data_IF_775654210466
#
_entry.id   IF_775654210466
#
_cell.length_a   1.000
_cell.length_b   1.000
_cell.length_c   1.000
_cell.angle_alpha   90.00
_cell.angle_beta   90.00
_cell.angle_gamma   90.00
#
_symmetry.space_group_name_H-M   'P 1'
#
loop_
_entity.id
_entity.type
_entity.pdbx_description
1 polymer ?
#
# COMPACT_ATOMS: atom_id res chain seq x y z
N UNK A 1 -6.55 -11.95 -4.72
CA UNK A 1 -6.93 -10.83 -4.89
C UNK A 1 -6.07 -9.68 -5.10
N UNK A 2 -4.75 -9.42 -5.44
CA UNK A 2 -3.64 -8.82 -5.96
C UNK A 2 -3.99 -8.55 -7.08
N UNK A 3 -4.05 -9.43 -8.12
CA UNK A 3 -4.54 -8.99 -9.79
C UNK A 3 -5.64 -8.74 -10.10
N UNK A 4 -6.87 -8.38 -9.52
CA UNK A 4 -8.03 -8.02 -9.24
C UNK A 4 -7.87 -6.56 -9.06
N UNK A 5 -7.48 -6.25 -8.06
CA UNK A 5 -6.58 -4.38 -7.55
C UNK A 5 -5.86 -4.17 -8.65
N UNK A 6 -4.82 -4.84 -9.44
CA UNK A 6 -4.01 -4.28 -10.43
C UNK A 6 -4.77 -3.84 -12.31
N UNK A 7 -5.63 -4.78 -12.20
CA UNK A 7 -6.71 -4.71 -12.97
C UNK A 7 -7.98 -3.56 -13.18
N UNK A 8 -8.00 -3.11 -11.71
CA UNK A 8 -8.67 -1.89 -11.63
C UNK A 8 -8.39 -0.48 -11.84
N UNK A 9 -7.18 -0.38 -11.30
CA UNK A 9 -6.05 -0.13 -11.26
C UNK A 9 -5.64 0.87 -12.62
N UNK A 10 -5.06 -0.29 -13.75
CA UNK A 10 -5.16 -0.39 -14.85
C UNK A 10 -6.51 0.31 -15.80
N UNK A 11 -7.85 0.01 -15.51
CA UNK A 11 -9.20 0.47 -16.16
C UNK A 11 -9.10 1.79 -15.72
N UNK A 12 -8.87 2.12 -14.39
CA UNK A 12 -9.48 3.15 -13.66
C UNK A 12 -8.32 4.40 -14.46
N UNK A 13 -7.24 4.46 -14.63
CA UNK A 13 -6.36 4.73 -14.70
C UNK A 13 -6.10 4.94 -16.82
N UNK A 14 -6.59 3.87 -17.30
CA UNK A 14 -7.20 4.32 -18.92
C UNK A 14 -7.58 4.72 -19.09
N UNK A 15 -8.88 4.83 -18.29
CA UNK A 15 -10.34 5.74 -18.02
C UNK A 15 -10.06 7.35 -18.02
N UNK A 16 -8.67 7.51 -17.70
CA UNK A 16 -7.69 8.82 -17.25
C UNK A 16 -8.47 9.44 -15.97
N UNK A 17 -8.74 8.38 -15.20
CA UNK A 17 -9.00 8.89 -13.39
C UNK A 17 -7.43 8.79 -12.95
N UNK A 18 -7.43 9.85 -12.38
CA UNK A 18 -6.36 9.73 -11.07
C UNK A 18 -6.36 8.79 -10.07
N UNK A 19 -5.48 7.79 -10.29
CA UNK A 19 -5.22 6.49 -9.49
C UNK A 19 -4.68 6.53 -8.92
N UNK A 20 -4.50 5.76 -8.16
CA UNK A 20 -2.89 5.18 -6.87
C UNK A 20 -3.21 3.84 -6.39
N UNK A 21 -2.09 3.48 -6.11
CA UNK A 21 -1.85 1.59 -6.21
C UNK A 21 -0.79 1.68 -5.17
N UNK A 22 -1.26 0.75 -3.86
CA UNK A 22 -0.53 0.33 -2.64
C UNK A 22 -0.10 -1.20 -2.47
N UNK A 23 0.54 -1.27 -1.67
CA UNK A 23 1.15 -2.41 -0.95
C UNK A 23 1.05 -2.82 0.43
N UNK A 24 0.52 -3.16 1.09
CA UNK A 24 0.63 -2.88 2.56
C UNK A 24 2.06 -4.24 3.19
N UNK A 25 2.78 -4.52 3.63
CA UNK A 25 4.01 -4.83 3.63
C UNK A 25 4.29 -5.13 4.96
N UNK A 26 4.64 -3.83 6.01
CA UNK A 26 4.59 -4.01 7.32
C UNK A 26 4.00 -5.25 7.76
N UNK A 27 4.80 -5.68 8.92
CA UNK A 27 4.16 -6.30 10.28
C UNK A 27 4.80 -5.65 11.06
N UNK A 28 3.52 -5.06 12.04
CA UNK A 28 3.74 -4.61 13.27
C UNK A 28 4.80 -5.02 14.51
N UNK A 29 5.60 -4.45 14.64
CA UNK A 29 6.77 -5.69 15.51
C UNK A 29 6.67 -6.35 16.64
N UNK A 30 5.73 -5.88 17.33
CA UNK A 30 5.01 -7.23 18.15
C UNK A 30 4.76 -8.81 17.58
N UNK A 31 4.60 -8.72 16.22
CA UNK A 31 4.39 -9.78 15.52
C UNK A 31 4.96 -10.40 14.68
N UNK A 32 6.18 -9.61 14.52
CA UNK A 32 7.55 -10.08 12.98
C UNK A 32 7.95 -11.38 13.65
N UNK A 33 7.94 -11.96 15.04
CA UNK A 33 8.52 -13.55 15.28
C UNK A 33 7.28 -13.89 15.32
N UNK A 34 5.96 -13.90 14.52
CA UNK A 34 4.84 -15.01 15.17
C UNK A 34 4.52 -14.98 13.17
N UNK A 35 4.63 -14.07 12.22
CA UNK A 35 3.91 -14.20 10.89
C UNK A 35 5.01 -13.63 10.30
N UNK A 36 5.48 -14.25 8.92
CA UNK A 36 5.48 -14.22 7.62
C UNK A 36 6.23 -13.14 6.92
N UNK A 37 5.08 -12.10 6.97
CA UNK A 37 4.24 -11.01 6.49
C UNK A 37 3.13 -10.52 6.65
N UNK A 38 2.60 -9.39 6.27
CA UNK A 38 1.50 -8.64 6.04
C UNK A 38 0.51 -9.24 5.80
N UNK A 39 -0.71 -9.80 6.76
CA UNK A 39 -1.93 -10.55 6.57
C UNK A 39 -3.16 -9.72 6.11
N UNK A 40 -4.16 -10.38 5.52
CA UNK A 40 -5.22 -9.37 5.20
C UNK A 40 -5.73 -8.23 6.75
N UNK A 41 -5.94 -7.30 6.00
CA UNK A 41 -6.47 -6.41 6.76
C UNK A 41 -6.09 -5.56 8.16
N UNK A 42 -4.36 -6.03 7.82
CA UNK A 42 -3.34 -5.34 9.01
C UNK A 42 -3.53 -3.87 8.65
N UNK A 43 -3.60 -3.46 7.68
CA UNK A 43 -3.26 -2.26 7.35
C UNK A 43 -4.01 -1.53 8.10
N UNK A 44 -5.10 -1.81 8.72
CA UNK A 44 -6.62 -0.72 8.76
C UNK A 44 -6.08 0.02 10.25
N UNK A 45 -5.35 -0.60 10.98
CA UNK A 45 -4.81 -0.01 12.30
C UNK A 45 -3.62 1.03 11.90
N UNK A 46 -3.01 0.96 11.08
CA UNK A 46 -2.29 2.21 10.37
C UNK A 46 -2.56 2.96 9.52
N UNK A 47 -3.81 2.47 8.76
CA UNK A 47 -4.56 3.55 7.48
C UNK A 47 -5.52 4.95 8.84
N UNK A 48 -6.01 4.30 9.59
CA UNK A 48 -6.68 4.91 10.82
C UNK A 48 -6.21 5.51 12.39
N UNK A 49 -4.79 5.60 11.86
CA UNK A 49 -4.01 5.21 13.29
C UNK A 49 -4.46 5.26 14.75
N UNK A 50 -4.58 3.66 14.75
CA UNK A 50 -5.15 3.33 15.95
C UNK A 50 -4.37 2.38 16.21
N UNK A 51 -3.22 1.93 15.53
CA UNK A 51 -2.14 0.95 16.05
C UNK A 51 -1.91 0.93 17.59
N UNK A 52 -1.87 2.16 18.00
CA UNK A 52 -1.52 2.42 19.62
C UNK A 52 -2.64 1.48 20.34
N UNK A 53 -3.86 1.72 19.74
CA UNK A 53 -5.27 1.05 20.25
C UNK A 53 -4.96 -0.31 20.17
N UNK A 54 -4.20 -0.90 18.91
CA UNK A 54 -4.20 -1.82 19.14
C UNK A 54 -3.37 -3.41 19.72
N UNK A 55 -2.21 -2.56 19.18
CA UNK A 55 -0.88 -3.08 19.93
C UNK A 55 -0.80 -2.78 21.26
N UNK A 56 -1.53 -2.03 22.09
CA UNK A 56 -1.01 -1.63 23.23
C UNK A 56 0.76 -0.77 23.69
N UNK A 57 0.97 -1.87 24.81
CA UNK A 57 2.27 -1.34 24.83
C UNK A 57 3.29 -2.26 24.26
N UNK A 58 2.85 -3.14 23.32
CA UNK A 58 3.67 -3.63 22.30
C UNK A 58 4.21 -2.85 21.25
N UNK A 59 3.21 -1.74 21.08
CA UNK A 59 3.52 -0.72 19.82
C UNK A 59 4.74 -0.06 20.08
N UNK A 60 5.71 0.00 18.73
CA UNK A 60 6.91 0.77 18.47
C UNK A 60 6.56 2.04 18.12
N UNK A 61 8.04 2.88 18.23
CA UNK A 61 7.88 4.14 17.51
C UNK A 61 8.05 3.70 15.91
N UNK A 62 8.59 2.91 15.43
CA UNK A 62 8.30 2.10 14.13
C UNK A 62 6.75 2.32 13.45
N UNK A 63 5.83 1.39 14.53
CA UNK A 63 4.53 1.26 14.26
C UNK A 63 4.34 2.60 14.06
N UNK A 64 4.30 3.48 15.04
CA UNK A 64 3.30 5.00 14.95
C UNK A 64 4.46 5.79 14.19
N UNK A 65 5.26 5.32 13.92
CA UNK A 65 5.57 6.58 12.55
C UNK A 65 5.21 6.04 11.27
N UNK A 66 4.99 4.79 10.84
CA UNK A 66 4.11 4.03 9.78
C UNK A 66 2.90 4.47 9.37
N UNK A 67 1.98 4.26 10.92
CA UNK A 67 0.39 4.47 11.02
C UNK A 67 0.35 5.98 10.75
N UNK A 68 1.21 7.25 11.48
CA UNK A 68 1.22 8.15 11.49
C UNK A 68 1.34 8.70 9.56
N UNK A 69 2.18 7.89 8.70
CA UNK A 69 2.35 8.09 7.26
C UNK A 69 1.30 7.79 6.76
N UNK A 70 0.78 6.54 7.07
CA UNK A 70 -0.21 5.93 6.70
C UNK A 70 -1.37 6.77 6.81
N UNK A 71 -2.07 7.10 7.77
CA UNK A 71 -3.18 8.12 7.97
C UNK A 71 -2.71 9.25 6.89
N UNK A 72 -1.97 10.20 7.15
CA UNK A 72 -1.65 10.96 6.49
C UNK A 72 -1.90 11.08 4.88
N UNK A 73 -1.40 9.61 4.33
CA UNK A 73 -1.63 9.72 2.64
C UNK A 73 -3.21 9.89 3.00
N UNK A 74 -3.60 8.89 3.74
CA UNK A 74 -5.47 8.45 2.95
C UNK A 74 -6.26 10.11 3.17
N UNK A 75 -5.75 10.75 4.49
CA UNK A 75 -6.65 12.05 4.74
C UNK A 75 -6.07 13.10 3.56
N UNK A 76 -4.63 13.21 3.58
CA UNK A 76 -4.45 14.20 1.77
C UNK A 76 -5.75 13.23 0.77
N UNK A 77 -5.32 11.65 0.66
CA UNK A 77 -6.52 11.84 -0.53
C UNK A 77 -7.70 11.78 -0.56
N UNK A 78 -8.24 11.57 0.43
CA UNK A 78 -9.65 11.80 0.90
C UNK A 78 -10.30 13.69 0.76
N UNK A 79 -9.02 14.33 1.04
CA UNK A 79 -9.39 15.86 1.08
C UNK A 79 -9.33 16.35 -0.45
N UNK A 80 -8.45 15.60 -1.48
CA UNK A 80 -7.89 16.27 -2.53
C UNK A 80 -8.28 15.61 -3.48
N UNK A 81 -8.17 13.83 -3.33
CA UNK A 81 -8.18 13.02 -4.52
C UNK A 81 -6.49 13.00 -5.00
N UNK A 82 -5.91 13.53 -4.34
CA UNK A 82 -4.12 13.17 -4.24
C UNK A 82 -3.75 12.98 -2.82
N UNK A 83 -3.23 11.97 -2.33
CA UNK A 83 -2.48 11.45 -1.68
C UNK A 83 -0.84 11.68 -0.81
N UNK A 84 -0.61 13.06 -2.17
CA UNK A 84 0.86 14.27 -1.66
C UNK A 84 0.49 14.91 -0.26
N UNK A 85 1.78 14.38 0.15
CA UNK A 85 1.72 14.95 1.65
C UNK A 85 3.39 15.49 1.75
N UNK A 86 2.97 16.43 2.34
CA UNK A 86 4.47 17.04 2.77
C UNK A 86 5.33 16.37 3.93
N UNK A 87 6.64 16.08 4.11
CA UNK A 87 7.66 15.60 4.14
C UNK A 87 7.57 13.77 4.21
N UNK A 88 6.52 13.31 3.32
CA UNK A 88 6.71 12.25 2.97
C UNK A 88 7.20 11.90 1.51
N UNK A 89 7.78 10.10 1.17
CA UNK A 89 8.07 10.28 0.17
C UNK A 89 6.40 10.35 -1.15
N UNK A 90 6.71 10.79 -2.62
CA UNK A 90 5.93 10.92 -3.35
C UNK A 90 5.14 10.07 -3.74
N UNK A 91 3.98 9.74 -3.62
CA UNK A 91 3.24 8.76 -4.20
C UNK A 91 2.97 9.07 -5.66
N UNK A 92 3.43 8.25 -6.72
CA UNK A 92 2.75 8.68 -7.73
C UNK A 92 1.61 8.04 -8.21
N UNK A 93 1.15 8.64 -9.45
CA UNK A 93 -0.38 8.13 -10.24
C UNK A 93 0.12 7.23 -10.88
N UNK A 94 -0.55 6.12 -10.65
CA UNK A 94 -0.85 4.66 -11.07
C UNK A 94 -0.30 4.85 -12.43
N UNK A 95 0.76 3.75 -13.27
CA UNK A 95 0.90 3.78 -14.98
C UNK A 95 0.90 2.74 -15.48
N UNK A 96 0.36 1.43 -15.85
CA UNK A 96 0.69 0.66 -16.19
C UNK A 96 2.16 0.30 -16.88
N UNK A 97 2.77 1.46 -17.68
CA UNK A 97 3.82 0.99 -18.36
C UNK A 97 5.10 1.19 -17.21
N UNK A 98 5.03 2.00 -16.26
CA UNK A 98 6.08 1.90 -14.79
C UNK A 98 4.99 0.82 -13.95
N UNK A 99 4.15 0.53 -14.01
CA UNK A 99 3.61 -0.65 -12.94
C UNK A 99 3.91 -0.40 -11.47
N UNK A 100 4.44 1.39 -10.70
CA UNK A 100 4.66 1.49 -9.85
C UNK A 100 3.55 1.43 -8.95
N UNK A 101 4.37 0.90 -7.13
CA UNK A 101 2.94 1.11 -6.53
C UNK A 101 3.72 1.77 -5.30
N UNK A 102 2.83 2.01 -4.26
CA UNK A 102 3.29 2.63 -3.21
C UNK A 102 3.25 1.39 -2.02
N UNK A 103 4.92 1.07 -1.42
CA UNK A 103 4.85 0.02 -0.51
C UNK A 103 4.77 1.10 0.92
N UNK A 104 3.95 0.47 1.63
CA UNK A 104 3.82 0.81 2.65
C UNK A 104 4.84 -0.35 3.78
N UNK A 105 5.81 -0.03 4.24
CA UNK A 105 6.44 -0.95 4.96
C UNK A 105 8.00 -0.23 5.43
N UNK A 106 8.58 -1.05 6.17
CA UNK A 106 9.93 -0.55 7.04
C UNK A 106 10.79 -0.72 5.34
N UNK A 107 12.02 0.61 6.41
CA UNK A 107 12.14 1.36 7.25
C UNK A 107 11.26 2.28 7.02
N UNK A 108 10.43 2.92 5.67
CA UNK A 108 9.66 3.90 5.63
C UNK A 108 8.44 3.74 4.34
N UNK A 109 7.52 4.00 3.92
CA UNK A 109 7.00 4.39 2.82
C UNK A 109 8.07 4.17 1.73
N UNK A 110 7.64 3.46 0.66
CA UNK A 110 8.37 4.34 -0.76
C UNK A 110 7.57 3.83 -2.30
N UNK A 111 7.92 4.43 -3.04
CA UNK A 111 7.03 4.04 -4.71
C UNK A 111 8.38 2.73 -5.01
N UNK A 112 7.99 1.82 -5.32
CA UNK A 112 8.39 0.93 -6.34
C UNK A 112 7.70 0.10 -6.99
N UNK A 113 8.34 -0.49 -8.11
CA UNK A 113 8.02 -1.32 -9.22
C UNK A 113 7.43 -2.32 -8.36
N UNK A 114 6.45 -2.57 -8.75
CA UNK A 114 5.79 -3.73 -7.86
C UNK A 114 6.58 -5.16 -7.82
N UNK A 115 6.66 -5.26 -6.77
CA UNK A 115 8.12 -6.48 -6.56
C UNK A 115 7.49 -7.53 -7.02
N UNK A 116 6.05 -8.06 -7.47
CA UNK A 116 4.95 -9.43 -7.64
C UNK A 116 4.62 -8.86 -8.98
N UNK A 117 5.29 -7.81 -9.74
CA UNK A 117 4.97 -7.64 -11.19
C UNK A 117 4.53 -8.97 -12.16
N UNK A 118 6.18 -9.55 -12.23
CA UNK A 118 6.01 -10.63 -12.95
C UNK A 118 5.31 -11.71 -12.56
N UNK A 119 5.19 -12.40 -11.98
CA UNK A 119 4.13 -13.41 -11.34
C UNK A 119 2.21 -12.87 -11.71
N UNK A 120 2.35 -11.35 -11.48
CA UNK A 120 1.24 -10.52 -11.78
C UNK A 120 0.69 -10.86 -13.45
N UNK A 121 1.50 -10.81 -13.88
CA UNK A 121 1.78 -10.72 -15.57
C UNK A 121 1.38 -11.85 -16.46
N UNK A 122 2.38 -12.89 -15.16
CA UNK A 122 1.72 -14.70 -15.32
C UNK A 122 0.21 -15.21 -15.12
N UNK A 123 -0.34 -14.28 -14.35
CA UNK A 123 -1.94 -14.58 -13.93
C UNK A 123 -2.24 -14.44 -14.87
N UNK A 124 -2.14 -12.58 -14.95
CA UNK A 124 -2.84 -12.32 -16.15
C UNK A 124 -3.22 -13.31 -17.41
N UNK A 125 -2.06 -13.15 -17.92
CA UNK A 125 -1.59 -13.91 -19.66
C UNK A 125 -2.64 -15.06 -18.94
N UNK A 126 -2.18 -15.65 -18.20
CA UNK A 126 -3.17 -17.14 -18.47
C UNK A 126 -5.17 -17.38 -17.90
N UNK A 127 -4.96 -15.96 -17.49
CA UNK A 127 -6.55 -15.69 -17.68
C UNK A 127 -7.44 -15.12 -18.93
N UNK A 128 -6.82 -14.69 -19.50
CA UNK A 128 -7.01 -13.88 -20.89
C UNK A 128 -6.81 -14.86 -22.12
N UNK A 129 -6.29 -16.59 -21.89
CA UNK A 129 -6.20 -17.11 -22.74
C UNK A 129 -7.65 -18.09 -22.53
N UNK A 130 -8.49 -18.21 -21.99
CA UNK A 130 -9.87 -18.62 -21.98
C UNK A 130 -10.89 -17.81 -22.17
#
# INVERSE_FOLDING_TARGET
>A
MVEPARLVARLTSAAGQPTYQYRFAYVASSLRDKVKGALHATEIPFVFETARAKYEAATTKDDEALAAAANAYWVSFAKTGDPATPGLPPWPKYDEKGDVVMILGAPAPAAKADPWKARLDWIEKAATQH
#
